data_IF_070587477149
#
_entry.id   IF_070587477149
#
_cell.length_a   1.000
_cell.length_b   1.000
_cell.length_c   1.000
_cell.angle_alpha   90.00
_cell.angle_beta   90.00
_cell.angle_gamma   90.00
#
_symmetry.space_group_name_H-M   'P 1'
#
loop_
_entity.id
_entity.type
_entity.pdbx_description
1 polymer ?
#
# COMPACT_ATOMS: atom_id res chain seq x y z
N UNK A 1 18.27 -4.76 0.92
CA UNK A 1 16.80 -5.10 0.49
C UNK A 1 15.85 -3.93 -0.22
N UNK A 2 15.69 -4.00 -1.30
CA UNK A 2 15.14 -2.76 -1.50
C UNK A 2 13.64 -2.60 -1.60
N UNK A 3 13.13 -1.96 -1.38
CA UNK A 3 11.63 -1.79 -0.99
C UNK A 3 11.16 -0.87 -1.61
N UNK A 4 10.12 -0.65 -2.65
CA UNK A 4 9.46 0.39 -2.87
C UNK A 4 8.18 1.00 -1.93
N UNK A 5 8.24 2.06 -1.56
CA UNK A 5 7.71 3.00 -0.77
C UNK A 5 6.54 3.76 -1.03
N UNK A 6 6.18 3.37 -1.95
CA UNK A 6 5.16 4.32 -2.53
C UNK A 6 4.26 3.55 -4.26
N UNK A 7 3.45 2.62 -3.77
CA UNK A 7 2.91 1.62 -4.81
C UNK A 7 1.05 1.66 -4.66
N UNK A 8 0.50 2.31 -6.01
CA UNK A 8 -1.05 1.99 -5.99
C UNK A 8 -1.07 0.84 -6.89
N UNK A 9 -2.12 0.18 -6.68
CA UNK A 9 -2.69 -1.64 -6.88
C UNK A 9 -3.85 -1.44 -7.48
N UNK A 10 -4.42 -1.90 -8.72
CA UNK A 10 -5.62 -2.03 -9.39
C UNK A 10 -6.62 -2.62 -8.14
N UNK A 11 -6.33 -3.32 -7.31
CA UNK A 11 -7.50 -3.73 -6.10
C UNK A 11 -7.77 -3.07 -5.39
N UNK A 12 -6.87 -1.84 -5.13
CA UNK A 12 -7.40 -0.57 -4.05
C UNK A 12 -7.57 0.49 -4.55
N UNK A 13 -6.92 0.81 -5.76
CA UNK A 13 -7.21 2.47 -6.40
C UNK A 13 -7.55 1.90 -7.89
N UNK A 14 -8.63 3.10 -8.12
CA UNK A 14 -9.73 2.84 -9.12
C UNK A 14 -8.94 3.57 -10.77
N UNK A 15 -7.58 4.57 -10.16
CA UNK A 15 -6.49 5.21 -11.00
C UNK A 15 -5.10 3.90 -11.76
N UNK A 16 -5.19 3.08 -11.16
CA UNK A 16 -3.98 2.12 -11.58
C UNK A 16 -4.56 0.93 -12.08
N UNK A 17 -3.58 0.43 -13.29
CA UNK A 17 -3.93 -0.22 -14.10
C UNK A 17 -3.14 -2.04 -14.00
N UNK A 18 -2.17 -1.41 -12.69
CA UNK A 18 -1.43 -3.00 -12.58
C UNK A 18 -2.30 -3.60 -11.38
N UNK A 19 -2.21 -5.01 -11.55
CA UNK A 19 -2.74 -5.58 -10.61
C UNK A 19 -1.63 -6.09 -9.82
N UNK A 20 -1.72 -6.18 -8.34
CA UNK A 20 -1.06 -6.90 -7.16
C UNK A 20 -0.08 -8.01 -7.53
N UNK A 21 -0.36 -8.53 -8.42
CA UNK A 21 0.67 -9.97 -8.58
C UNK A 21 1.71 -9.49 -9.72
N UNK A 22 1.00 -9.03 -10.98
CA UNK A 22 1.92 -7.90 -11.44
C UNK A 22 2.88 -7.10 -11.33
N UNK A 23 2.47 -6.54 -10.32
CA UNK A 23 3.04 -5.10 -9.64
C UNK A 23 4.42 -6.33 -8.87
N UNK A 24 4.10 -7.14 -7.82
CA UNK A 24 5.11 -8.06 -7.06
C UNK A 24 6.28 -8.48 -7.78
N UNK A 25 5.50 -9.32 -9.74
CA UNK A 25 6.21 -9.61 -10.35
C UNK A 25 7.78 -8.46 -10.94
N UNK A 26 7.11 -7.37 -11.29
CA UNK A 26 7.49 -6.76 -12.01
C UNK A 26 8.77 -5.96 -10.86
N UNK A 27 8.57 -6.01 -9.43
CA UNK A 27 9.50 -5.38 -8.20
C UNK A 27 10.65 -6.79 -8.36
N UNK A 28 10.02 -7.79 -8.08
CA UNK A 28 11.03 -8.93 -8.03
C UNK A 28 11.79 -9.09 -9.04
N UNK A 29 11.53 -9.04 -10.76
CA UNK A 29 12.46 -8.91 -11.51
C UNK A 29 13.77 -7.78 -11.35
N UNK A 30 13.47 -6.52 -10.49
CA UNK A 30 13.94 -5.66 -10.81
C UNK A 30 15.10 -5.64 -9.33
N UNK A 31 14.64 -6.86 -8.56
CA UNK A 31 15.63 -7.02 -7.55
C UNK A 31 15.19 -6.30 -6.40
N UNK A 32 13.98 -6.35 -5.98
CA UNK A 32 13.06 -5.56 -4.87
C UNK A 32 13.08 -6.77 -3.97
N UNK A 33 12.55 -6.95 -2.67
CA UNK A 33 12.36 -7.36 -2.05
C UNK A 33 10.69 -7.25 -0.85
N UNK A 34 10.69 -5.97 -1.58
CA UNK A 34 9.00 -6.01 -0.93
C UNK A 34 8.20 -4.43 -1.22
N UNK A 35 7.22 -4.00 -0.81
CA UNK A 35 6.67 -2.71 -1.11
C UNK A 35 5.64 -2.39 0.12
N UNK A 36 5.94 -1.29 0.00
CA UNK A 36 4.83 -0.22 0.91
C UNK A 36 3.11 0.01 0.17
N UNK A 37 2.01 -0.83 0.06
CA UNK A 37 0.83 -0.55 -0.61
C UNK A 37 0.76 0.98 -0.13
N UNK A 38 0.52 1.49 -0.89
CA UNK A 38 -0.40 3.66 -0.25
C UNK A 38 -1.36 3.88 -0.80
N UNK A 39 -2.29 3.16 -1.25
CA UNK A 39 -3.39 3.64 -2.35
C UNK A 39 -4.13 5.02 -1.28
N UNK A 40 -4.64 5.07 -2.37
CA UNK A 40 -5.37 6.70 -2.03
C UNK A 40 -6.54 6.16 -1.42
N UNK A 41 -6.47 7.02 0.13
CA UNK A 41 -7.61 7.08 1.16
C UNK A 41 -8.43 5.26 1.45
N UNK A 42 -7.47 4.35 1.14
CA UNK A 42 -8.38 3.21 1.50
C UNK A 42 -6.85 2.35 1.63
N UNK A 43 -7.18 1.12 2.27
CA UNK A 43 -6.35 -0.21 2.64
C UNK A 43 -7.16 -1.26 1.84
N UNK A 44 -7.77 -1.08 0.19
CA UNK A 44 -8.20 -2.33 -0.03
C UNK A 44 -7.20 -2.83 -1.59
N UNK A 45 -5.94 -2.56 -1.29
CA UNK A 45 -5.27 -3.36 -1.85
C UNK A 45 -4.24 -3.78 -0.68
N UNK A 46 -4.21 -3.68 0.07
CA UNK A 46 -3.66 -4.49 1.74
C UNK A 46 -4.24 -5.29 1.55
N UNK A 47 -5.67 -5.11 1.65
CA UNK A 47 -6.59 -6.12 2.52
C UNK A 47 -6.83 -7.37 1.30
N UNK A 48 -6.55 -6.79 0.20
CA UNK A 48 -6.58 -8.27 -1.07
C UNK A 48 -4.91 -9.09 -0.89
N UNK A 49 -4.30 -8.59 -0.70
CA UNK A 49 -2.54 -9.11 -0.38
C UNK A 49 -3.05 -10.09 0.66
N UNK A 50 -3.28 -9.48 1.54
CA UNK A 50 -3.47 -10.45 3.27
C UNK A 50 -4.57 -11.72 3.02
N UNK A 51 -5.40 -11.35 1.94
CA UNK A 51 -7.20 -12.08 1.72
C UNK A 51 -6.58 -13.42 0.72
N UNK A 52 -5.51 -13.03 0.01
CA UNK A 52 -5.27 -14.14 -1.67
C UNK A 52 -3.83 -14.25 -1.99
N UNK A 53 -2.94 -13.39 -1.10
CA UNK A 53 -1.75 -13.84 -1.49
C UNK A 53 -0.77 -14.09 -0.30
N UNK A 54 -1.26 -13.49 0.71
CA UNK A 54 -0.12 -13.81 2.43
C UNK A 54 0.06 -15.12 2.23
N UNK A 55 1.23 -15.35 2.16
CA UNK A 55 1.32 -16.99 2.79
C UNK A 55 0.67 -18.27 1.95
N UNK A 56 0.37 -18.10 0.41
CA UNK A 56 -0.01 -18.56 -0.60
C UNK A 56 0.89 -18.34 -1.87
N UNK A 57 1.24 -17.21 -2.52
CA UNK A 57 2.20 -16.58 -3.45
C UNK A 57 3.16 -15.85 -2.77
N UNK A 58 4.59 -15.78 -3.41
CA UNK A 58 5.26 -14.68 -3.65
C UNK A 58 6.07 -14.80 -1.82
N UNK A 59 6.20 -15.31 -0.84
CA UNK A 59 6.37 -15.64 0.24
C UNK A 59 7.19 -15.01 0.70
N UNK A 60 8.24 -15.02 -0.02
CA UNK A 60 9.73 -14.10 -0.01
C UNK A 60 9.40 -12.73 -0.20
N UNK A 61 8.45 -12.56 -0.40
CA UNK A 61 8.29 -11.04 -0.97
C UNK A 61 7.67 -10.45 0.06
N UNK A 62 8.14 -9.22 1.05
CA UNK A 62 7.54 -8.62 1.97
C UNK A 62 6.45 -7.15 1.66
N UNK A 63 4.84 -6.90 1.85
CA UNK A 63 4.01 -6.14 1.93
C UNK A 63 3.80 -5.39 3.03
N UNK A 64 3.87 -4.19 2.88
CA UNK A 64 4.13 -4.05 4.29
C UNK A 64 2.83 -3.28 3.99
N UNK A 65 1.51 -2.59 4.97
CA UNK A 65 0.66 -1.77 5.09
C UNK A 65 0.81 -0.38 5.46
N UNK A 66 0.31 0.63 4.30
CA UNK A 66 -0.02 1.99 3.96
C UNK A 66 -0.99 2.71 3.34
N UNK A 67 -1.05 3.90 3.48
CA UNK A 67 -2.22 4.91 2.58
C UNK A 67 -1.59 5.97 1.84
N UNK A 68 -1.88 6.49 0.66
CA UNK A 68 -1.59 7.60 0.93
C UNK A 68 -2.67 8.26 0.70
N UNK A 69 -2.80 9.41 1.95
CA UNK A 69 -4.13 10.44 2.30
C UNK A 69 -3.64 11.50 1.73
N UNK A 70 -4.60 12.27 0.93
CA UNK A 70 -4.71 13.64 0.12
C UNK A 70 -5.47 14.61 1.34
N UNK A 71 -4.51 15.46 1.87
CA UNK A 71 -4.82 16.19 2.83
C UNK A 71 -5.41 17.59 2.36
N UNK A 72 -6.27 18.68 3.04
CA UNK A 72 -6.31 19.70 3.22
C UNK A 72 -5.34 20.94 2.96
N UNK A 73 -4.92 21.20 1.76
CA UNK A 73 -3.84 22.39 2.19
C UNK A 73 -2.61 21.48 2.08
N UNK A 74 -2.29 20.38 2.66
CA UNK A 74 -0.82 20.17 2.39
C UNK A 74 -0.72 18.96 1.34
N UNK A 75 -1.12 18.52 0.45
CA UNK A 75 -0.49 17.77 -0.47
C UNK A 75 -0.73 16.02 0.08
N UNK A 76 -0.44 15.15 -0.25
CA UNK A 76 -0.50 13.65 -0.23
C UNK A 76 0.64 13.77 0.88
N UNK A 77 0.14 12.70 1.47
CA UNK A 77 1.07 12.29 2.95
C UNK A 77 1.29 10.35 2.80
N UNK A 78 2.11 10.27 2.85
CA UNK A 78 2.61 8.71 2.89
C UNK A 78 2.52 8.23 4.62
N UNK A 79 1.20 7.53 5.45
CA UNK A 79 1.50 7.03 6.12
C UNK A 79 2.11 5.17 6.10
N UNK A 80 2.68 4.67 6.78
CA UNK A 80 2.98 3.64 7.00
C UNK A 80 2.14 3.00 8.31
N UNK A 81 1.06 1.80 7.92
CA UNK A 81 0.55 1.52 9.42
C UNK A 81 0.88 0.31 9.67
N UNK A 82 1.07 -0.48 11.18
CA UNK A 82 1.60 -1.58 11.76
C UNK A 82 0.20 -2.35 11.26
N UNK A 83 0.56 -3.83 10.99
CA UNK A 83 -0.27 -4.40 10.77
C UNK A 83 -1.49 -4.54 12.16
N UNK A 84 -0.61 -4.53 13.42
CA UNK A 84 -1.99 -4.93 14.15
C UNK A 84 -2.64 -3.54 14.30
N UNK A 85 -2.49 -2.61 13.75
CA UNK A 85 -2.99 -1.22 14.08
C UNK A 85 -3.81 -0.38 12.73
N UNK A 86 -5.30 -0.44 12.89
CA UNK A 86 -6.46 -0.32 12.07
C UNK A 86 -6.18 1.64 12.14
N UNK A 87 -5.62 2.74 11.21
CA UNK A 87 -5.59 3.76 11.50
C UNK A 87 -7.02 4.18 10.34
N UNK A 88 -8.31 4.37 11.04
CA UNK A 88 -9.04 4.91 10.30
C UNK A 88 -9.09 6.18 9.51
N UNK A 89 -9.39 5.76 7.96
CA UNK A 89 -9.53 7.84 6.73
C UNK A 89 -10.58 8.42 7.79
N UNK A 90 -10.84 8.21 8.99
CA UNK A 90 -11.58 9.73 9.41
C UNK A 90 -10.90 10.20 10.50
N UNK A 91 -10.02 9.18 11.34
CA UNK A 91 -8.54 9.73 12.44
C UNK A 91 -8.26 10.49 11.70
N UNK A 92 -7.38 9.84 10.24
CA UNK A 92 -6.23 10.85 9.28
C UNK A 92 -6.99 11.77 9.00
N UNK A 93 -7.95 12.24 8.79
CA UNK A 93 -8.88 13.53 8.47
C UNK A 93 -8.39 14.23 9.74
N UNK A 94 -8.69 14.23 10.90
CA UNK A 94 -8.57 14.57 11.82
C UNK A 94 -7.11 15.59 11.99
N UNK A 95 -5.84 15.11 11.23
CA UNK A 95 -4.49 15.33 11.53
C UNK A 95 -4.55 17.06 10.76
N UNK A 96 -4.09 17.75 11.63
CA UNK A 96 -3.89 19.25 11.13
C UNK A 96 -2.84 19.26 9.78
N UNK A 97 -3.37 19.87 8.91
CA UNK A 97 -2.61 20.30 7.93
C UNK A 97 -1.23 21.18 7.92
N UNK A 98 -0.37 20.91 8.17
CA UNK A 98 0.89 21.45 8.39
C UNK A 98 1.06 22.96 7.12
#
# INVERSE_FOLDING_TARGET
>A
MKIDMHCHVKEGSIDSRVSMEEYIQLLQSRGFGGMVITDHDTYNGYRYWKKNLKDKKYTDFKVFKGIEYDTLGAGHILVIVPETIKLRILELRGLPSC
#
